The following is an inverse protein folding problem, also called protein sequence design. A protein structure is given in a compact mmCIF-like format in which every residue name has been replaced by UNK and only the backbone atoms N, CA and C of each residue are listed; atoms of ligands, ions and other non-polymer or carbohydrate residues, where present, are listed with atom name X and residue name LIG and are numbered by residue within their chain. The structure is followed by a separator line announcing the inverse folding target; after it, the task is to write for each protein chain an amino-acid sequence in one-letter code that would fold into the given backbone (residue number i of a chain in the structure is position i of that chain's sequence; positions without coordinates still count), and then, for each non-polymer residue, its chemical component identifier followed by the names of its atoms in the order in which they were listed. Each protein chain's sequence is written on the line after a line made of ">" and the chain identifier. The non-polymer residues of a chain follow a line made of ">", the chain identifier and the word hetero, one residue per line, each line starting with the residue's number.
data_IF_263797231186
#
_entry.id   IF_263797231186
#
_cell.length_a   1.000
_cell.length_b   1.000
_cell.length_c   1.000
_cell.angle_alpha   90.00
_cell.angle_beta   90.00
_cell.angle_gamma   90.00
#
_symmetry.space_group_name_H-M   'P 1'
#
loop_
_entity.id
_entity.type
_entity.pdbx_description
1 polymer ?
#
# COMPACT_ATOMS: atom_id res chain seq x y z
N UNK A 1 -15.79 6.32 3.92
CA UNK A 1 -15.97 5.71 4.76
C UNK A 1 -14.39 4.56 4.91
N UNK A 2 -13.51 4.47 5.60
CA UNK A 2 -12.63 3.60 6.22
C UNK A 2 -12.87 2.77 6.46
N UNK A 3 -12.70 0.70 6.03
CA UNK A 3 -12.93 -0.20 6.43
C UNK A 3 -12.70 -0.41 7.75
N UNK A 4 -13.16 -0.95 9.06
CA UNK A 4 -12.64 -1.17 10.36
C UNK A 4 -12.32 -2.73 10.46
N UNK A 5 -12.73 -3.72 9.53
CA UNK A 5 -12.81 -5.65 9.32
C UNK A 5 -11.51 -5.50 9.60
N UNK A 6 -10.97 -5.80 10.67
CA UNK A 6 -9.52 -6.25 10.92
C UNK A 6 -9.02 -7.05 9.89
N UNK A 7 -9.45 -8.55 9.12
CA UNK A 7 -8.94 -9.01 8.39
C UNK A 7 -8.48 -8.99 7.21
N UNK A 8 -9.48 -7.79 6.52
CA UNK A 8 -9.59 -7.07 5.50
C UNK A 8 -7.97 -6.11 5.98
N UNK A 9 -8.30 -5.47 6.85
CA UNK A 9 -6.69 -4.74 7.36
C UNK A 9 -5.74 -4.98 7.18
N UNK A 10 -5.29 -6.56 7.61
CA UNK A 10 -4.09 -7.12 7.91
C UNK A 10 -4.29 -8.11 6.72
N UNK A 11 -4.42 -7.83 5.58
CA UNK A 11 -4.03 -8.53 4.17
C UNK A 11 -3.84 -7.04 3.40
N UNK A 12 -3.10 -7.94 2.35
CA UNK A 12 -2.31 -7.87 1.48
C UNK A 12 -2.72 -7.20 -0.04
N UNK A 13 -2.75 -6.03 -0.62
CA UNK A 13 -3.05 -5.48 -1.65
C UNK A 13 -2.21 -4.72 -2.56
N UNK A 14 -2.50 -5.01 -3.68
CA UNK A 14 -1.86 -4.59 -4.67
C UNK A 14 -2.56 -3.48 -5.37
N UNK A 15 -1.78 -1.91 -4.73
CA UNK A 15 -2.38 -1.03 -5.13
C UNK A 15 -1.47 -0.09 -6.05
N UNK A 16 -0.44 -0.56 -7.17
CA UNK A 16 0.31 -0.07 -8.47
C UNK A 16 1.31 -0.80 -8.75
N UNK A 17 1.69 -1.12 -10.35
CA UNK A 17 2.19 -1.68 -10.83
C UNK A 17 3.60 -0.99 -10.30
N UNK A 18 4.98 -2.08 -10.66
CA UNK A 18 5.98 -2.05 -10.24
C UNK A 18 6.59 -0.29 -11.36
N UNK A 19 5.94 -0.43 -12.60
CA UNK A 19 6.53 -0.20 -13.72
C UNK A 19 6.20 1.35 -14.22
N UNK A 20 4.28 1.31 -13.36
CA UNK A 20 3.94 2.77 -12.89
C UNK A 20 4.58 3.53 -11.98
N UNK A 21 4.88 3.13 -11.05
CA UNK A 21 4.97 3.95 -9.83
C UNK A 21 6.76 4.23 -9.93
N UNK A 22 6.95 6.06 -9.82
CA UNK A 22 7.95 6.80 -9.79
C UNK A 22 7.96 7.24 -8.63
N UNK A 23 8.93 8.10 -9.03
CA UNK A 23 9.89 8.80 -7.59
C UNK A 23 8.36 10.23 -7.19
N UNK A 24 7.38 10.65 -8.67
CA UNK A 24 6.26 11.27 -8.42
C UNK A 24 5.32 10.72 -7.31
N UNK A 25 4.81 11.69 -6.24
CA UNK A 25 3.78 10.76 -5.20
C UNK A 25 2.64 10.84 -6.17
N UNK A 26 1.89 9.16 -5.85
CA UNK A 26 0.58 9.06 -6.51
C UNK A 26 -0.30 8.90 -5.80
N UNK A 27 -1.54 9.15 -5.58
CA UNK A 27 -2.64 9.37 -4.70
C UNK A 27 -3.62 8.08 -5.03
N UNK A 28 -3.72 7.18 -4.60
CA UNK A 28 -4.90 6.34 -4.69
C UNK A 28 -5.77 5.84 -3.32
N UNK A 29 -6.71 4.65 -3.62
CA UNK A 29 -7.57 4.07 -2.58
C UNK A 29 -7.86 2.84 -1.98
N UNK A 30 -7.32 2.58 -0.91
CA UNK A 30 -6.99 1.64 -0.33
C UNK A 30 -8.73 1.40 0.75
N UNK A 31 -9.21 0.26 0.69
CA UNK A 31 -10.20 -0.16 1.49
C UNK A 31 -11.05 1.21 2.18
N UNK A 32 -11.15 1.94 1.50
CA UNK A 32 -11.69 3.47 2.12
C UNK A 32 -10.77 4.53 2.44
N UNK A 33 -9.72 4.36 2.49
CA UNK A 33 -8.49 4.77 2.96
C UNK A 33 -7.79 5.54 1.62
N UNK A 34 -7.71 7.19 1.62
CA UNK A 34 -6.54 7.30 0.60
C UNK A 34 -5.50 7.08 1.18
N UNK A 35 -4.12 6.97 0.11
CA UNK A 35 -2.66 6.25 0.39
C UNK A 35 -1.72 7.04 -1.09
N UNK A 36 -1.03 7.40 -0.49
CA UNK A 36 0.19 8.17 -1.21
C UNK A 36 1.22 7.15 -1.28
N UNK A 37 1.99 6.74 -2.73
CA UNK A 37 2.49 6.05 -3.28
C UNK A 37 3.86 7.02 -3.91
N UNK A 38 4.88 6.47 -3.52
CA UNK A 38 6.36 6.93 -3.93
C UNK A 38 7.64 6.42 -3.95
N UNK A 39 8.46 6.04 -5.12
CA UNK A 39 9.51 5.84 -4.84
C UNK A 39 10.35 6.73 -3.91
N UNK A 40 11.31 6.31 -3.40
CA UNK A 40 12.47 7.03 -2.25
C UNK A 40 13.59 7.64 -3.32
N UNK A 41 14.92 7.86 -2.81
CA UNK A 41 16.06 7.95 -3.95
C UNK A 41 17.01 6.62 -3.71
N UNK A 42 16.56 5.78 -3.10
CA UNK A 42 16.86 4.53 -3.08
C UNK A 42 15.98 3.50 -4.09
N UNK A 43 15.35 3.97 -4.79
CA UNK A 43 13.92 3.35 -5.50
C UNK A 43 13.24 2.25 -4.85
N UNK A 44 13.17 2.63 -3.60
CA UNK A 44 11.94 1.62 -3.18
C UNK A 44 10.71 2.25 -2.92
N UNK A 45 9.57 1.75 -2.80
CA UNK A 45 8.46 1.64 -2.68
C UNK A 45 7.75 2.24 -1.25
N UNK A 46 7.75 3.30 -1.31
CA UNK A 46 7.19 4.00 0.18
C UNK A 46 5.39 4.72 0.04
N UNK A 47 4.61 4.21 1.00
CA UNK A 47 3.25 4.07 1.18
C UNK A 47 3.13 4.33 2.54
N UNK A 48 2.27 5.65 2.40
CA UNK A 48 1.65 6.34 3.99
C UNK A 48 0.26 7.02 3.30
N UNK A 49 -0.43 6.43 4.50
CA UNK A 49 -1.72 6.95 4.77
C UNK A 49 -1.85 8.57 4.21
N UNK A 50 -2.73 8.85 3.90
CA UNK A 50 -3.36 10.74 3.71
C UNK A 50 -4.61 10.77 4.78
N UNK A 51 -3.63 11.57 6.36
CA UNK A 51 -4.52 11.39 7.28
C UNK A 51 -5.60 12.76 7.24
N UNK A 52 -6.76 13.13 7.86
CA UNK A 52 -7.50 13.88 8.05
C UNK A 52 -7.20 15.27 8.22
N UNK A 53 -6.68 15.50 8.57
CA UNK A 53 -5.59 17.05 8.53
C UNK A 53 -4.47 17.11 7.33
N UNK A 54 -4.66 16.32 6.07
CA UNK A 54 -3.95 16.34 5.07
C UNK A 54 -2.19 15.87 5.55
N UNK A 55 -2.00 15.76 6.53
CA UNK A 55 -0.24 14.62 6.99
C UNK A 55 -0.45 13.59 6.38
N UNK A 56 0.67 12.87 6.47
CA UNK A 56 0.80 11.93 6.27
C UNK A 56 1.53 10.80 7.44
N UNK A 57 0.87 9.57 7.72
CA UNK A 57 1.06 8.66 8.43
C UNK A 57 2.61 8.14 8.43
N UNK A 58 3.10 7.41 9.23
CA UNK A 58 4.24 6.40 8.95
C UNK A 58 4.22 5.85 7.61
N UNK A 59 5.78 5.32 7.22
CA UNK A 59 5.65 4.49 6.27
C UNK A 59 4.62 3.22 6.39
N UNK A 60 3.63 2.43 5.50
CA UNK A 60 2.95 1.20 5.49
C UNK A 60 4.02 0.70 5.23
N UNK A 61 4.05 -1.13 5.24
CA UNK A 61 4.32 -2.12 4.88
C UNK A 61 4.44 -2.17 3.25
N UNK A 62 5.33 -2.12 3.20
CA UNK A 62 5.21 -2.41 1.41
C UNK A 62 6.28 -3.05 1.39
N UNK A 63 6.04 -3.98 -0.15
CA UNK A 63 6.47 -5.01 -1.01
C UNK A 63 6.22 -4.91 -2.40
N UNK A 64 7.66 -5.19 -3.23
CA UNK A 64 7.37 -5.23 -4.44
C UNK A 64 7.49 -6.63 -5.08
N UNK A 65 6.67 -6.99 -5.67
CA UNK A 65 6.58 -8.70 -6.28
C UNK A 65 4.77 -9.16 -7.22
N UNK A 66 5.91 -9.98 -8.09
CA UNK A 66 4.72 -10.13 -9.20
C UNK A 66 4.35 -8.72 -10.19
N UNK A 67 5.61 -7.76 -10.58
CA UNK A 67 5.44 -7.05 -11.02
C UNK A 67 4.60 -5.47 -10.15
N UNK A 68 4.25 -6.04 -9.04
CA UNK A 68 3.22 -5.06 -8.28
C UNK A 68 3.75 -4.87 -7.21
N UNK A 69 3.07 -3.65 -6.77
CA UNK A 69 3.53 -2.62 -5.35
C UNK A 69 2.34 -3.07 -4.43
N UNK A 70 2.48 -3.79 -3.65
CA UNK A 70 1.74 -4.35 -2.28
C UNK A 70 1.62 -3.48 -0.60
N UNK A 71 0.65 -3.54 -0.36
CA UNK A 71 0.85 -2.71 0.82
C UNK A 71 -0.39 -3.37 1.88
N UNK A 72 -0.37 -3.23 2.98
CA UNK A 72 -1.44 -3.49 4.01
C UNK A 72 -1.96 -2.18 4.98
N UNK A 73 -3.06 -2.16 5.35
CA UNK A 73 -3.32 -0.78 6.07
C UNK A 73 -3.09 -1.37 7.71
N UNK A 74 -2.63 -2.78 8.24
CA UNK A 74 -3.16 -3.07 9.58
C UNK A 74 -1.53 -3.88 9.81
N UNK A 75 -1.63 -5.09 10.52
CA UNK A 75 -0.29 -5.85 10.67
C UNK A 75 -0.18 -6.76 9.67
N UNK A 76 0.16 -7.69 9.00
CA UNK A 76 -0.28 -8.54 8.20
C UNK A 76 0.45 -9.64 9.27
N UNK A 77 -0.92 -11.20 9.18
CA UNK A 77 -0.81 -11.71 10.34
C UNK A 77 0.21 -12.68 9.10
N UNK A 78 0.44 -12.89 7.55
CA UNK A 78 0.88 -13.53 6.87
C UNK A 78 1.49 -12.80 5.92
N UNK A 79 3.09 -13.17 5.05
CA UNK A 79 3.81 -12.92 4.33
C UNK A 79 2.54 -13.14 2.65
N UNK A 80 2.94 -11.87 2.20
CA UNK A 80 2.14 -11.93 0.81
C UNK A 80 1.87 -12.96 0.19
N UNK A 81 0.96 -14.04 0.29
CA UNK A 81 0.78 -15.31 -0.04
C UNK A 81 0.92 -15.18 -1.70
N UNK A 82 1.33 -16.45 -2.08
CA UNK A 82 1.19 -16.43 -3.78
C UNK A 82 -0.20 -16.71 -4.01
N UNK A 83 -0.39 -15.58 -5.07
CA UNK A 83 -1.50 -15.32 -5.61
C UNK A 83 -2.43 -16.47 -6.27
N UNK A 84 -2.71 -17.25 -5.84
CA UNK A 84 -3.53 -18.38 -6.34
C UNK A 84 -4.67 -17.89 -7.84
N UNK A 85 -4.34 -17.27 -8.99
CA UNK A 85 -4.84 -16.98 -9.86
C UNK A 85 -6.68 -17.99 -9.54
N UNK A 86 -7.64 -17.54 -9.67
CA UNK A 86 -9.06 -18.75 -9.59
C UNK A 86 -9.22 -18.17 -10.82
#
# INVERSE_FOLDING_TARGET
>A
MKTTDRAALDDWYAVATAAELGQAPVVTRLLGQDIELCRDEAGAPVIREILNDGGRSRALPAQERYGCIWTTLGRPNKDIFDIAES
#
